data_IF_561499027170
#
_entry.id   IF_561499027170
#
_cell.length_a   1.000
_cell.length_b   1.000
_cell.length_c   1.000
_cell.angle_alpha   90.00
_cell.angle_beta   90.00
_cell.angle_gamma   90.00
#
_symmetry.space_group_name_H-M   'P 1'
#
loop_
_entity.id
_entity.type
_entity.pdbx_description
1 polymer ?
#
# COMPACT_ATOMS: atom_id res chain seq x y z
N UNK A 1 37.18 -26.10 32.55
CA UNK A 1 37.65 -24.91 32.33
C UNK A 1 35.72 -24.50 31.81
N UNK A 2 35.50 -23.51 32.38
CA UNK A 2 33.79 -23.09 32.54
C UNK A 2 33.75 -22.69 31.17
N UNK A 3 32.58 -22.82 30.66
CA UNK A 3 31.81 -22.65 29.28
C UNK A 3 31.27 -21.30 29.39
N UNK A 4 31.09 -20.63 30.42
CA UNK A 4 30.96 -19.12 30.51
C UNK A 4 32.33 -18.24 29.76
N UNK A 5 33.31 -19.05 30.03
CA UNK A 5 34.97 -18.27 29.67
C UNK A 5 35.25 -18.75 28.30
N UNK A 6 34.59 -19.47 27.55
CA UNK A 6 34.31 -18.95 25.73
C UNK A 6 33.61 -18.53 25.27
N UNK A 7 32.65 -18.22 25.62
CA UNK A 7 31.45 -16.89 25.23
C UNK A 7 31.77 -15.49 25.42
N UNK A 8 32.24 -15.16 26.52
CA UNK A 8 33.04 -13.92 26.25
C UNK A 8 33.78 -13.64 25.73
N UNK A 9 35.06 -14.79 25.32
CA UNK A 9 35.90 -14.56 24.27
C UNK A 9 35.20 -14.38 22.61
N UNK A 10 34.43 -14.92 22.05
CA UNK A 10 33.62 -14.66 20.58
C UNK A 10 32.51 -13.48 20.84
N UNK A 11 32.17 -13.45 22.08
CA UNK A 11 31.56 -11.72 21.93
C UNK A 11 32.30 -10.50 21.57
N UNK A 12 33.85 -10.63 21.85
CA UNK A 12 34.86 -9.10 21.44
C UNK A 12 34.72 -9.32 20.35
N UNK A 13 34.42 -9.97 19.12
CA UNK A 13 35.02 -10.14 17.49
C UNK A 13 33.50 -9.68 17.55
N UNK A 14 32.57 -9.23 17.92
CA UNK A 14 31.27 -8.63 16.88
C UNK A 14 30.74 -7.75 17.12
N UNK A 15 30.58 -6.60 16.67
CA UNK A 15 29.72 -5.31 16.44
C UNK A 15 29.38 -5.45 17.41
N UNK A 16 28.89 -3.78 18.18
CA UNK A 16 28.25 -3.29 19.09
C UNK A 16 26.53 -3.81 18.88
N UNK A 17 26.33 -4.05 17.68
CA UNK A 17 24.73 -4.16 17.20
C UNK A 17 24.60 -5.78 17.52
N UNK A 18 25.91 -6.54 17.07
CA UNK A 18 25.61 -7.93 17.01
C UNK A 18 25.69 -8.45 18.75
N UNK A 19 26.54 -7.65 19.62
CA UNK A 19 26.74 -8.20 20.98
C UNK A 19 24.87 -7.73 21.32
N UNK A 20 24.46 -6.69 21.18
CA UNK A 20 23.44 -6.32 21.48
C UNK A 20 22.38 -7.48 21.57
N UNK A 21 22.29 -8.04 19.67
CA UNK A 21 21.03 -9.52 19.90
C UNK A 21 21.91 -10.08 20.53
N UNK A 22 22.97 -10.85 20.68
CA UNK A 22 23.10 -12.07 21.40
C UNK A 22 22.66 -11.90 22.69
N UNK A 23 22.97 -10.84 23.57
CA UNK A 23 22.72 -10.43 24.64
C UNK A 23 21.35 -10.41 24.90
N UNK A 24 20.52 -9.71 23.73
CA UNK A 24 19.18 -9.93 24.37
C UNK A 24 18.55 -11.24 24.21
N UNK A 25 19.27 -12.20 23.47
CA UNK A 25 18.90 -13.20 23.09
C UNK A 25 19.25 -14.65 24.16
N UNK A 26 20.19 -14.78 24.92
CA UNK A 26 20.33 -15.02 26.11
C UNK A 26 19.20 -14.55 27.36
N UNK A 27 19.04 -12.87 27.47
CA UNK A 27 18.08 -13.02 28.06
C UNK A 27 16.80 -13.68 28.16
N UNK A 28 16.72 -13.57 26.46
CA UNK A 28 15.82 -14.26 26.53
C UNK A 28 15.44 -15.87 26.59
N UNK A 29 16.27 -16.33 26.60
CA UNK A 29 16.60 -18.31 27.03
C UNK A 29 16.77 -18.59 28.52
N UNK A 30 17.06 -17.45 29.28
CA UNK A 30 17.13 -17.26 30.69
C UNK A 30 15.49 -17.22 30.99
N UNK A 31 14.62 -16.24 30.86
CA UNK A 31 13.48 -15.90 31.06
C UNK A 31 12.56 -16.77 30.59
N UNK A 32 12.80 -17.92 29.77
CA UNK A 32 11.93 -19.21 29.40
C UNK A 32 12.36 -20.34 30.11
N UNK A 33 13.45 -20.45 30.30
CA UNK A 33 14.31 -22.07 30.57
C UNK A 33 13.88 -22.63 31.10
N UNK A 34 12.83 -22.25 32.81
CA UNK A 34 11.95 -23.13 33.75
C UNK A 34 10.96 -23.31 33.02
N UNK A 35 10.08 -22.76 31.83
CA UNK A 35 9.27 -22.91 31.43
C UNK A 35 9.08 -23.91 30.02
N UNK A 36 10.57 -24.11 29.66
CA UNK A 36 10.65 -25.09 28.18
C UNK A 36 11.13 -26.21 29.16
N UNK A 37 11.55 -26.73 30.43
CA UNK A 37 11.84 -27.39 30.74
C UNK A 37 10.46 -28.22 31.12
N UNK A 38 9.31 -27.37 32.04
CA UNK A 38 8.36 -27.84 32.29
C UNK A 38 7.43 -28.68 31.18
N UNK A 39 7.66 -27.69 30.01
CA UNK A 39 6.57 -28.10 28.54
C UNK A 39 7.56 -29.20 28.07
N UNK A 40 8.46 -29.51 28.31
CA UNK A 40 9.28 -31.00 27.91
C UNK A 40 8.96 -32.12 29.07
N UNK A 41 9.20 -32.17 30.19
CA UNK A 41 9.13 -33.02 31.41
C UNK A 41 7.62 -33.33 31.44
N UNK A 42 6.62 -32.34 31.35
CA UNK A 42 5.27 -32.65 31.44
C UNK A 42 4.06 -32.39 30.66
N UNK A 43 3.29 -33.36 31.19
CA UNK A 43 1.89 -32.90 30.43
C UNK A 43 0.68 -31.72 30.59
N UNK A 44 1.23 -31.09 31.65
CA UNK A 44 0.74 -29.88 31.75
C UNK A 44 0.58 -28.62 30.97
N UNK A 45 -0.64 -28.29 30.69
CA UNK A 45 -1.08 -27.61 29.74
C UNK A 45 0.10 -26.13 29.42
N UNK A 46 -0.09 -25.61 28.43
CA UNK A 46 0.90 -24.16 28.15
C UNK A 46 0.05 -23.60 28.87
N UNK A 47 -1.38 -22.66 29.47
CA UNK A 47 -1.93 -22.19 30.43
C UNK A 47 -0.89 -22.06 31.50
N UNK A 48 -0.84 -23.29 32.24
CA UNK A 48 -0.78 -23.63 33.48
C UNK A 48 1.13 -23.20 33.77
N UNK A 49 1.87 -23.82 32.48
CA UNK A 49 2.94 -23.55 32.44
C UNK A 49 3.49 -22.14 32.83
N UNK A 50 2.64 -21.36 31.73
CA UNK A 50 2.79 -19.97 31.42
C UNK A 50 2.62 -19.30 33.33
N UNK A 51 1.04 -19.41 33.90
CA UNK A 51 1.15 -19.47 35.01
C UNK A 51 1.83 -19.19 36.17
N UNK A 52 2.68 -20.81 35.84
CA UNK A 52 3.69 -21.34 37.01
C UNK A 52 5.05 -20.62 36.80
N UNK A 53 5.03 -20.23 35.97
CA UNK A 53 6.43 -19.12 35.00
C UNK A 53 6.48 -18.04 35.36
N UNK A 54 5.12 -17.04 35.50
CA UNK A 54 4.42 -16.02 35.60
C UNK A 54 5.38 -15.55 34.17
N UNK A 55 4.97 -15.60 32.98
CA UNK A 55 4.75 -16.01 31.62
C UNK A 55 3.44 -15.54 31.20
N UNK A 56 3.67 -14.52 29.91
CA UNK A 56 2.28 -14.66 29.34
C UNK A 56 2.62 -16.05 28.23
N UNK A 57 1.24 -16.42 28.27
CA UNK A 57 0.79 -17.55 27.29
C UNK A 57 1.16 -17.31 25.72
N UNK A 58 0.64 -16.15 25.24
CA UNK A 58 1.22 -16.16 24.12
C UNK A 58 2.88 -15.84 23.45
N UNK A 59 3.65 -15.23 24.38
CA UNK A 59 4.54 -14.87 24.62
C UNK A 59 5.65 -16.55 24.51
N UNK A 60 5.09 -17.04 25.98
CA UNK A 60 5.88 -18.43 25.65
C UNK A 60 5.32 -19.15 24.49
N UNK A 61 4.57 -19.34 24.03
CA UNK A 61 3.86 -20.23 23.10
C UNK A 61 4.85 -19.92 21.39
N UNK A 62 5.19 -18.37 21.80
CA UNK A 62 5.64 -17.80 20.35
C UNK A 62 6.99 -18.04 20.61
N UNK A 63 7.46 -18.33 22.06
CA UNK A 63 9.13 -18.24 21.70
C UNK A 63 9.54 -20.30 21.31
N UNK A 64 8.88 -21.18 22.06
CA UNK A 64 8.41 -22.19 22.01
C UNK A 64 8.61 -23.05 20.12
N UNK A 65 7.93 -22.34 19.37
CA UNK A 65 7.77 -21.98 18.25
C UNK A 65 8.74 -21.58 17.26
N UNK A 66 9.81 -20.80 18.08
CA UNK A 66 10.97 -20.31 17.38
C UNK A 66 11.83 -20.84 17.66
N UNK A 67 12.23 -21.27 18.77
CA UNK A 67 13.28 -21.70 19.13
C UNK A 67 13.50 -23.17 19.40
N UNK A 68 12.77 -24.01 19.78
CA UNK A 68 11.74 -25.12 20.55
C UNK A 68 11.18 -25.97 20.13
N UNK A 69 11.01 -26.17 18.51
CA UNK A 69 9.92 -26.15 17.31
C UNK A 69 9.55 -27.90 17.40
N UNK A 70 11.21 -28.37 17.36
CA UNK A 70 11.27 -30.15 17.78
C UNK A 70 10.36 -30.28 19.70
N UNK A 71 10.45 -29.47 20.42
CA UNK A 71 9.54 -30.31 21.89
C UNK A 71 8.33 -29.53 21.05
N UNK A 72 7.73 -28.92 20.38
CA UNK A 72 6.01 -28.37 20.59
C UNK A 72 5.94 -29.61 19.19
N UNK A 73 6.52 -30.20 18.08
CA UNK A 73 6.12 -30.74 16.91
C UNK A 73 6.03 -32.60 17.98
N UNK A 74 6.50 -33.04 18.50
CA UNK A 74 6.44 -33.92 19.70
C UNK A 74 5.80 -33.60 20.43
N UNK A 75 5.36 -32.95 21.33
CA UNK A 75 4.09 -32.90 22.20
C UNK A 75 3.10 -32.72 21.12
N UNK A 76 2.85 -33.07 19.48
CA UNK A 76 1.74 -32.91 18.95
C UNK A 76 1.62 -34.09 18.19
N UNK A 77 2.30 -34.97 18.79
CA UNK A 77 2.76 -36.56 18.02
C UNK A 77 2.82 -36.28 16.61
N UNK A 78 3.56 -35.22 15.70
CA UNK A 78 4.05 -35.02 14.62
C UNK A 78 5.48 -35.64 14.49
N UNK A 79 5.61 -36.77 13.66
CA UNK A 79 6.72 -37.35 13.22
C UNK A 79 7.38 -36.00 12.19
N UNK A 80 8.89 -35.73 12.25
CA UNK A 80 8.80 -35.12 11.22
C UNK A 80 10.14 -36.01 10.85
N UNK A 81 10.10 -35.90 9.22
CA UNK A 81 10.78 -37.30 8.26
C UNK A 81 12.12 -36.19 7.99
N UNK A 82 12.94 -36.11 6.66
CA UNK A 82 14.12 -34.95 6.83
C UNK A 82 13.89 -33.64 5.95
N UNK A 83 12.69 -33.86 6.46
CA UNK A 83 12.23 -32.16 5.75
C UNK A 83 12.92 -30.88 7.42
N UNK A 84 12.73 -29.58 6.51
CA UNK A 84 12.71 -29.06 7.88
C UNK A 84 11.84 -28.40 8.90
N UNK A 85 12.67 -28.74 10.07
CA UNK A 85 11.15 -28.48 11.53
C UNK A 85 10.24 -27.12 10.95
N UNK A 86 11.00 -26.24 10.41
CA UNK A 86 10.18 -25.33 10.18
C UNK A 86 8.89 -25.20 8.93
N UNK A 87 9.31 -25.96 8.06
CA UNK A 87 8.35 -26.47 6.56
C UNK A 87 7.17 -27.22 7.61
N UNK A 88 7.50 -28.12 8.25
CA UNK A 88 6.16 -28.97 9.29
C UNK A 88 4.77 -27.92 9.55
N UNK A 89 4.02 -27.73 9.05
CA UNK A 89 2.76 -27.32 9.77
C UNK A 89 1.84 -28.04 11.09
N UNK A 90 2.02 -27.27 12.05
CA UNK A 90 1.65 -27.70 13.52
C UNK A 90 0.28 -28.09 13.60
N UNK A 91 -0.52 -26.82 12.44
CA UNK A 91 -2.26 -27.31 11.91
C UNK A 91 -2.23 -27.51 10.50
N UNK A 92 -2.48 -27.87 10.10
CA UNK A 92 -2.82 -27.75 8.46
C UNK A 92 -4.32 -27.42 8.50
N UNK A 93 -4.84 -26.51 7.69
CA UNK A 93 -5.80 -26.27 7.27
C UNK A 93 -6.77 -27.08 6.35
N UNK A 94 -7.86 -27.04 7.06
CA UNK A 94 -8.51 -28.30 6.59
C UNK A 94 -8.71 -29.69 7.14
N UNK A 95 -7.56 -29.99 7.76
CA UNK A 95 -7.00 -30.85 7.93
C UNK A 95 -7.91 -31.36 9.79
N UNK A 96 -7.59 -32.64 10.26
CA UNK A 96 -7.78 -32.82 11.90
C UNK A 96 -6.45 -32.33 12.50
N UNK A 97 -6.71 -31.61 13.54
CA UNK A 97 -5.26 -31.81 14.85
C UNK A 97 -5.79 -32.97 15.53
N UNK A 98 -4.13 -33.54 15.36
CA UNK A 98 -3.90 -35.03 15.58
C UNK A 98 -4.09 -34.90 17.13
N UNK A 99 -4.07 -33.89 18.23
CA UNK A 99 -4.43 -34.04 19.19
C UNK A 99 -5.78 -34.48 19.61
N UNK A 100 -6.66 -33.61 18.73
CA UNK A 100 -8.21 -33.99 18.64
C UNK A 100 -8.81 -34.97 18.00
N UNK A 101 -7.85 -35.83 17.13
CA UNK A 101 -8.21 -37.09 16.23
C UNK A 101 -7.99 -38.16 17.41
N UNK A 102 -6.91 -38.00 17.73
CA UNK A 102 -6.43 -38.97 19.14
C UNK A 102 -7.62 -39.25 19.91
N UNK A 103 -8.01 -37.92 20.93
CA UNK A 103 -9.04 -37.29 21.46
C UNK A 103 -10.50 -38.03 21.48
N UNK A 104 -10.89 -37.97 20.02
CA UNK A 104 -12.06 -38.31 19.39
C UNK A 104 -11.84 -39.61 18.80
N UNK A 105 -11.01 -40.08 18.28
CA UNK A 105 -11.19 -41.47 17.37
C UNK A 105 -11.62 -42.51 18.02
N UNK A 106 -12.10 -43.19 19.04
CA UNK A 106 -12.56 -44.35 19.21
C UNK A 106 -14.13 -44.00 19.61
N UNK A 107 -15.02 -42.78 19.80
CA UNK A 107 -15.78 -42.10 19.80
C UNK A 107 -16.79 -42.33 18.26
N UNK A 108 -16.12 -41.41 17.63
CA UNK A 108 -15.93 -41.77 15.83
C UNK A 108 -15.91 -43.02 15.48
N UNK A 109 -15.35 -44.23 15.96
CA UNK A 109 -15.63 -44.89 15.23
C UNK A 109 -16.62 -45.56 15.61
N UNK A 110 -17.50 -45.37 17.02
CA UNK A 110 -18.32 -45.92 17.29
C UNK A 110 -19.08 -44.64 16.70
N UNK A 111 -19.00 -44.10 16.46
CA UNK A 111 -20.17 -42.93 15.45
C UNK A 111 -20.93 -44.14 14.47
N UNK A 112 -19.27 -43.96 13.62
CA UNK A 112 -19.39 -44.80 12.37
C UNK A 112 -19.88 -46.12 12.62
N UNK A 113 -20.09 -46.89 13.66
CA UNK A 113 -20.80 -48.59 13.67
C UNK A 113 -21.70 -48.43 13.59
N UNK A 114 -22.73 -49.52 13.49
CA UNK A 114 -23.62 -50.03 13.39
C UNK A 114 -24.16 -50.89 14.81
N UNK A 115 -23.02 -51.19 15.63
CA UNK A 115 -23.32 -51.83 17.30
C UNK A 115 -23.76 -50.40 18.10
N UNK A 116 -23.63 -49.57 17.32
CA UNK A 116 -23.74 -48.10 18.52
C UNK A 116 -24.75 -47.30 17.69
N UNK A 117 -25.70 -47.94 16.92
CA UNK A 117 -26.40 -46.82 15.98
C UNK A 117 -28.22 -46.30 16.63
N UNK A 118 -28.31 -47.26 18.05
CA UNK A 118 -29.04 -46.94 18.56
C UNK A 118 -28.71 -45.92 19.67
N UNK A 119 -27.48 -45.64 20.12
CA UNK A 119 -27.31 -44.02 20.73
C UNK A 119 -26.86 -42.99 20.20
N UNK A 120 -27.47 -41.85 20.90
CA UNK A 120 -27.45 -40.64 20.19
C UNK A 120 -25.85 -40.26 20.61
N UNK A 121 -25.07 -39.09 20.29
CA UNK A 121 -23.85 -38.71 19.95
C UNK A 121 -23.62 -38.39 21.53
N UNK A 122 -24.06 -37.84 22.15
CA UNK A 122 -24.15 -37.58 23.90
C UNK A 122 -23.80 -38.37 24.40
N UNK A 123 -24.54 -39.66 23.69
CA UNK A 123 -24.73 -40.88 25.08
C UNK A 123 -22.99 -41.68 24.46
N UNK A 124 -23.04 -41.49 23.08
CA UNK A 124 -21.47 -42.14 22.70
C UNK A 124 -20.38 -41.37 23.48
N UNK A 125 -20.41 -39.96 23.72
CA UNK A 125 -19.43 -39.20 24.24
C UNK A 125 -19.64 -39.37 25.39
N UNK A 126 -20.37 -39.74 26.32
CA UNK A 126 -20.50 -40.19 27.36
C UNK A 126 -19.70 -41.57 27.52
N UNK A 127 -19.83 -42.27 27.41
CA UNK A 127 -19.32 -43.43 27.07
C UNK A 127 -17.76 -43.73 26.62
N UNK A 128 -17.34 -42.73 26.26
CA UNK A 128 -15.85 -42.77 25.67
C UNK A 128 -14.85 -41.58 26.64
N UNK A 129 -15.92 -41.05 27.74
CA UNK A 129 -16.12 -40.14 28.94
C UNK A 129 -15.13 -38.25 27.77
N UNK A 130 -15.95 -38.70 26.61
CA UNK A 130 -15.68 -37.06 26.08
C UNK A 130 -16.55 -36.30 25.94
N UNK A 131 -16.27 -34.99 25.37
CA UNK A 131 -17.74 -33.56 25.91
C UNK A 131 -18.42 -33.91 24.78
N UNK A 132 -19.69 -33.94 25.03
CA UNK A 132 -20.71 -34.45 23.96
C UNK A 132 -21.10 -33.07 22.77
N UNK A 133 -20.90 -31.97 23.63
CA UNK A 133 -21.17 -30.50 22.27
C UNK A 133 -19.63 -30.78 21.68
N UNK A 134 -18.24 -31.02 22.20
CA UNK A 134 -17.41 -31.35 21.57
C UNK A 134 -16.97 -32.14 20.48
N UNK A 135 -17.42 -33.44 20.81
CA UNK A 135 -17.68 -34.27 19.48
C UNK A 135 -18.55 -34.31 18.65
N UNK A 136 -19.52 -33.31 19.03
CA UNK A 136 -20.57 -33.28 18.01
C UNK A 136 -20.04 -32.26 16.86
N UNK A 137 -19.62 -31.22 17.59
CA UNK A 137 -18.81 -29.84 16.68
C UNK A 137 -17.96 -30.77 15.65
N UNK A 138 -16.76 -31.66 16.60
CA UNK A 138 -15.57 -32.30 16.09
C UNK A 138 -16.39 -32.91 14.26
N UNK A 139 -17.64 -33.77 14.87
CA UNK A 139 -18.16 -34.42 13.66
C UNK A 139 -18.58 -33.58 12.18
N UNK A 140 -19.20 -32.61 13.12
CA UNK A 140 -19.53 -32.03 11.76
C UNK A 140 -18.64 -30.99 10.94
N UNK A 141 -17.51 -31.12 11.46
CA UNK A 141 -16.63 -30.40 10.93
C UNK A 141 -15.23 -31.44 10.11
N UNK A 142 -15.28 -32.60 10.14
CA UNK A 142 -14.70 -33.92 9.64
C UNK A 142 -15.16 -34.80 8.97
N UNK A 143 -16.27 -35.30 9.94
CA UNK A 143 -16.97 -36.74 9.63
C UNK A 143 -18.69 -36.10 9.49
N UNK A 144 -18.79 -35.34 8.80
CA UNK A 144 -20.36 -35.20 8.13
C UNK A 144 -21.03 -36.30 7.08
N UNK A 145 -20.52 -36.76 6.76
CA UNK A 145 -20.93 -37.87 6.19
C UNK A 145 -21.48 -39.19 6.96
N UNK A 146 -20.69 -39.25 7.92
CA UNK A 146 -21.25 -40.33 9.61
C UNK A 146 -22.67 -39.27 9.28
N UNK A 147 -22.82 -38.56 10.30
CA UNK A 147 -24.17 -38.12 10.33
C UNK A 147 -25.05 -37.86 9.54
N UNK A 148 -24.71 -37.95 8.43
CA UNK A 148 -26.16 -38.31 7.23
C UNK A 148 -26.20 -39.40 7.76
N UNK A 149 -25.62 -40.70 7.44
CA UNK A 149 -25.20 -41.92 7.45
C UNK A 149 -26.22 -42.13 8.53
N UNK A 150 -26.07 -41.79 9.52
CA UNK A 150 -26.37 -42.54 11.34
C UNK A 150 -28.08 -41.81 10.97
N UNK A 151 -28.57 -40.77 10.11
CA UNK A 151 -29.68 -39.58 10.60
C UNK A 151 -30.53 -40.78 9.52
N UNK A 152 -30.15 -41.12 8.38
CA UNK A 152 -30.45 -41.88 7.39
C UNK A 152 -31.14 -43.67 7.71
N UNK A 153 -29.59 -44.57 8.63
CA UNK A 153 -30.27 -45.59 9.13
C UNK A 153 -31.12 -45.43 10.16
N UNK A 154 -30.56 -44.78 11.32
CA UNK A 154 -32.01 -44.58 12.57
C UNK A 154 -33.26 -44.47 11.80
N UNK A 155 -33.52 -43.42 10.80
CA UNK A 155 -34.88 -43.42 10.32
C UNK A 155 -35.72 -44.77 9.66
N UNK A 156 -34.79 -45.38 9.08
CA UNK A 156 -35.22 -46.93 8.33
C UNK A 156 -35.29 -47.78 9.49
N UNK A 157 -34.23 -47.72 10.54
CA UNK A 157 -34.87 -48.71 11.79
C UNK A 157 -36.31 -47.79 12.53
N UNK A 158 -36.82 -46.94 12.51
CA UNK A 158 -37.87 -45.86 13.29
C UNK A 158 -37.07 -45.55 14.77
N UNK A 159 -36.00 -46.03 15.15
CA UNK A 159 -35.51 -45.66 15.91
C UNK A 159 -34.81 -43.70 16.09
N UNK A 160 -35.55 -43.48 15.43
CA UNK A 160 -35.20 -41.87 15.06
C UNK A 160 -35.94 -40.90 16.14
N UNK A 161 -35.37 -39.76 16.91
CA UNK A 161 -35.37 -39.38 17.55
C UNK A 161 -36.72 -37.99 17.57
N UNK A 162 -37.17 -38.39 15.86
CA UNK A 162 -38.31 -36.79 15.39
C UNK A 162 -37.25 -35.55 15.52
N UNK A 163 -35.89 -35.77 15.70
CA UNK A 163 -35.44 -34.14 15.87
C UNK A 163 -34.63 -33.94 14.29
N UNK A 164 -34.21 -32.68 13.71
CA UNK A 164 -33.89 -32.41 12.72
C UNK A 164 -32.42 -32.57 12.80
N UNK A 165 -31.84 -33.56 12.51
CA UNK A 165 -30.24 -33.63 12.06
C UNK A 165 -29.85 -32.63 11.11
N UNK A 166 -29.20 -31.59 11.46
CA UNK A 166 -28.43 -30.53 10.79
C UNK A 166 -28.54 -29.20 11.30
N UNK A 167 -28.43 -27.72 10.25
CA UNK A 167 -28.86 -26.68 10.42
C UNK A 167 -30.18 -26.55 10.97
N UNK A 168 -30.51 -25.86 12.36
CA UNK A 168 -32.11 -25.55 12.25
C UNK A 168 -32.55 -24.62 11.63
N UNK A 169 -33.69 -24.64 10.73
CA UNK A 169 -34.49 -24.08 9.67
C UNK A 169 -34.37 -22.76 10.40
N UNK A 170 -34.62 -22.60 11.73
CA UNK A 170 -34.25 -21.27 12.04
C UNK A 170 -32.82 -20.31 11.29
N UNK A 171 -32.02 -21.34 12.00
CA UNK A 171 -30.94 -20.72 11.54
C UNK A 171 -30.53 -20.34 10.22
N UNK A 172 -30.84 -21.17 9.47
CA UNK A 172 -30.50 -21.20 8.06
C UNK A 172 -31.48 -20.37 7.37
N UNK A 173 -32.44 -19.64 7.75
CA UNK A 173 -33.66 -18.37 7.21
C UNK A 173 -32.26 -17.14 7.95
N UNK A 174 -32.01 -17.65 9.14
CA UNK A 174 -31.21 -16.29 10.03
C UNK A 174 -30.06 -16.28 9.44
N UNK A 175 -29.13 -16.57 8.64
CA UNK A 175 -27.86 -16.87 8.14
C UNK A 175 -28.45 -16.90 6.36
N UNK A 176 -29.19 -16.90 5.59
CA UNK A 176 -29.37 -17.18 4.58
C UNK A 176 -28.77 -16.16 3.86
N UNK A 177 -29.09 -15.21 3.57
CA UNK A 177 -28.36 -13.91 2.83
C UNK A 177 -26.99 -13.25 3.16
N UNK A 178 -26.37 -14.10 4.38
CA UNK A 178 -25.56 -13.35 4.92
C UNK A 178 -24.28 -14.66 4.22
N UNK A 179 -24.97 -16.24 4.16
CA UNK A 179 -24.38 -16.82 3.19
C UNK A 179 -24.37 -16.68 1.68
N UNK A 180 -25.38 -16.15 1.21
CA UNK A 180 -25.26 -15.71 -0.47
C UNK A 180 -24.67 -14.35 -0.43
N UNK A 181 -24.63 -13.12 0.28
CA UNK A 181 -23.48 -12.22 0.17
C UNK A 181 -21.84 -12.60 0.74
N UNK A 182 -21.85 -13.58 1.60
CA UNK A 182 -20.42 -14.26 1.28
C UNK A 182 -19.69 -14.79 0.21
N UNK A 183 -20.76 -15.64 -0.64
CA UNK A 183 -20.56 -16.22 -1.83
C UNK A 183 -20.39 -15.58 -3.02
N UNK A 184 -20.74 -14.75 -3.05
CA UNK A 184 -21.17 -13.55 -3.74
C UNK A 184 -19.98 -12.08 -4.12
N UNK A 185 -19.28 -12.05 -3.10
CA UNK A 185 -18.68 -10.74 -2.68
C UNK A 185 -17.23 -11.28 -2.40
N UNK A 186 -16.89 -10.50 -2.11
CA UNK A 186 -15.18 -10.45 -1.49
C UNK A 186 -14.92 -9.67 -0.07
N UNK A 187 -16.41 -9.41 0.88
CA UNK A 187 -16.65 -8.99 1.38
C UNK A 187 -16.00 -10.09 2.56
N UNK A 188 -15.29 -9.34 4.10
CA UNK A 188 -14.61 -10.06 4.69
C UNK A 188 -16.46 -10.56 5.80
N UNK A 189 -15.77 -11.75 6.21
CA UNK A 189 -16.96 -11.68 7.69
C UNK A 189 -17.39 -10.90 8.57
N UNK A 190 -16.55 -10.46 9.12
CA UNK A 190 -16.81 -9.21 9.52
C UNK A 190 -17.62 -8.17 9.40
N UNK A 191 -17.51 -7.50 7.62
CA UNK A 191 -18.59 -6.80 7.21
C UNK A 191 -19.55 -7.22 7.20
N UNK A 192 -19.79 -8.72 6.38
CA UNK A 192 -20.95 -9.23 6.36
C UNK A 192 -21.91 -9.64 7.83
N UNK A 193 -20.82 -9.49 8.61
CA UNK A 193 -21.96 -9.66 9.70
C UNK A 193 -22.61 -8.56 10.44
N UNK A 194 -21.91 -7.61 10.66
CA UNK A 194 -22.53 -5.99 10.23
C UNK A 194 -23.74 -5.85 9.39
N UNK A 195 -23.52 -5.84 8.16
CA UNK A 195 -24.52 -5.85 6.94
C UNK A 195 -25.54 -6.47 7.37
N UNK A 196 -25.52 -7.73 7.40
CA UNK A 196 -26.64 -9.05 7.88
C UNK A 196 -27.41 -8.69 9.40
N UNK A 197 -26.89 -8.25 10.07
CA UNK A 197 -26.69 -7.60 11.81
C UNK A 197 -27.17 -8.89 12.46
N UNK A 198 -26.18 -10.04 12.06
CA UNK A 198 -25.37 -11.24 12.90
C UNK A 198 -24.38 -11.38 13.31
N UNK A 199 -24.44 -12.44 14.45
CA UNK A 199 -22.99 -12.42 15.16
C UNK A 199 -22.88 -13.38 14.33
N UNK A 200 -20.72 -12.26 14.09
CA UNK A 200 -19.94 -12.98 13.51
C UNK A 200 -19.38 -13.98 13.91
N UNK A 201 -19.38 -14.42 15.38
CA UNK A 201 -19.02 -16.08 15.54
C UNK A 201 -19.83 -17.55 15.30
N UNK A 202 -21.38 -16.63 15.66
CA UNK A 202 -22.19 -17.61 14.60
C UNK A 202 -22.30 -17.85 13.59
N UNK A 203 -21.76 -16.67 12.89
CA UNK A 203 -22.15 -16.71 11.13
C UNK A 203 -21.16 -17.46 10.59
N UNK A 204 -19.44 -17.66 11.30
CA UNK A 204 -18.67 -18.16 11.40
C UNK A 204 -18.29 -19.49 11.49
N UNK A 205 -19.38 -20.25 12.71
CA UNK A 205 -19.26 -21.67 13.16
C UNK A 205 -20.45 -22.17 12.06
N UNK A 206 -21.64 -21.30 11.29
CA UNK A 206 -22.82 -21.39 10.56
C UNK A 206 -21.73 -22.17 9.07
N UNK A 207 -21.26 -21.42 8.74
CA UNK A 207 -20.14 -21.17 7.58
C UNK A 207 -19.30 -22.60 7.40
N UNK A 208 -18.65 -22.76 8.76
CA UNK A 208 -17.92 -24.25 8.59
C UNK A 208 -18.22 -25.48 8.49
N UNK A 209 -19.98 -25.47 9.49
CA UNK A 209 -20.48 -26.87 9.86
C UNK A 209 -21.36 -27.26 8.34
N UNK A 210 -21.91 -26.25 7.63
CA UNK A 210 -22.72 -26.15 6.97
C UNK A 210 -22.44 -25.96 5.03
N UNK A 211 -21.19 -25.21 4.70
CA UNK A 211 -20.89 -24.36 3.99
C UNK A 211 -19.48 -24.41 3.84
N UNK A 212 -18.70 -25.47 3.92
CA UNK A 212 -17.12 -25.73 4.16
C UNK A 212 -16.66 -25.52 3.04
N UNK A 213 -17.26 -25.93 1.70
CA UNK A 213 -17.25 -25.94 -0.29
C UNK A 213 -16.88 -24.14 -0.08
N UNK A 214 -18.09 -23.49 -0.06
CA UNK A 214 -17.41 -22.26 -0.19
C UNK A 214 -16.74 -21.53 0.59
N UNK A 215 -15.94 -21.95 1.81
CA UNK A 215 -15.00 -21.47 2.61
C UNK A 215 -13.26 -22.38 1.67
N UNK A 216 -13.69 -23.45 1.30
CA UNK A 216 -12.79 -23.80 0.44
C UNK A 216 -12.41 -23.13 -0.81
N UNK A 217 -13.30 -22.93 -1.46
CA UNK A 217 -13.27 -21.79 -2.98
C UNK A 217 -12.81 -20.83 -2.31
N UNK A 218 -13.07 -19.53 -1.52
CA UNK A 218 -12.76 -18.70 -1.43
C UNK A 218 -11.18 -19.00 -0.69
N UNK A 219 -10.92 -19.89 0.09
CA UNK A 219 -9.05 -20.26 0.04
C UNK A 219 -8.73 -20.21 -0.92
N UNK A 220 -8.94 -20.69 -2.02
CA UNK A 220 -8.37 -21.02 -3.61
C UNK A 220 -7.84 -19.98 -4.21
N UNK A 221 -9.39 -19.00 -4.47
CA UNK A 221 -9.34 -17.45 -4.86
C UNK A 221 -8.44 -16.80 -3.92
N UNK A 222 -8.12 -16.91 -2.98
CA UNK A 222 -7.11 -16.07 -1.73
C UNK A 222 -5.39 -16.37 -2.13
N UNK A 223 -5.41 -17.89 -2.32
CA UNK A 223 -4.29 -17.99 -3.30
C UNK A 223 -3.77 -17.67 -4.59
N UNK A 224 -4.67 -17.43 -5.33
CA UNK A 224 -4.19 -17.34 -6.35
C UNK A 224 -3.92 -15.37 -6.29
N UNK A 225 -4.35 -15.02 -5.57
CA UNK A 225 -4.46 -13.30 -5.19
C UNK A 225 -2.96 -13.19 -4.49
N UNK A 226 -2.50 -13.98 -4.00
CA UNK A 226 -1.37 -13.62 -3.10
C UNK A 226 -0.14 -12.93 -4.20
N UNK A 227 -0.22 -13.12 -5.03
CA UNK A 227 1.06 -12.56 -5.87
C UNK A 227 0.46 -10.89 -6.19
N UNK A 228 -0.40 -10.62 -6.57
CA UNK A 228 -0.76 -9.57 -7.00
C UNK A 228 -1.59 -8.25 -6.12
N UNK A 229 -0.68 -6.78 -6.17
CA UNK A 229 -1.80 -6.12 -5.08
C UNK A 229 -1.90 -4.88 -6.01
N UNK A 230 -3.16 -5.31 -6.71
CA UNK A 230 -3.66 -4.10 -7.70
C UNK A 230 -4.88 -3.45 -6.82
N UNK A 231 -5.12 -2.56 -6.95
CA UNK A 231 -5.96 -1.55 -6.18
C UNK A 231 -7.51 -1.96 -6.50
N UNK A 232 -8.02 -2.20 -5.30
CA UNK A 232 -10.13 -2.56 -5.55
C UNK A 232 -9.92 -4.52 -5.75
N UNK A 233 -8.87 -5.28 -5.72
CA UNK A 233 -8.79 -6.35 -5.75
C UNK A 233 -8.51 -7.32 -4.65
N UNK A 234 -9.18 -8.66 -4.92
CA UNK A 234 -8.76 -9.45 -3.28
C UNK A 234 -7.73 -9.51 -2.98
N UNK A 235 -6.60 -9.52 -1.85
CA UNK A 235 -5.10 -9.90 -1.65
C UNK A 235 -5.18 -11.44 -1.04
N UNK A 236 -4.32 -12.27 -1.05
CA UNK A 236 -4.01 -13.12 -0.06
C UNK A 236 -4.59 -13.50 1.30
N UNK A 237 -4.86 -12.36 2.33
CA UNK A 237 -5.53 -12.12 3.27
C UNK A 237 -6.78 -12.12 3.38
N UNK A 238 -7.57 -12.18 2.41
CA UNK A 238 -9.30 -11.99 1.83
C UNK A 238 -9.82 -10.58 2.01
N UNK A 239 -8.59 -9.34 2.01
CA UNK A 239 -9.11 -8.45 1.66
C UNK A 239 -9.11 -7.94 0.46
N UNK A 240 -9.77 -7.32 0.49
CA UNK A 240 -9.69 -6.15 -0.89
C UNK A 240 -9.21 -5.20 -0.76
N UNK A 241 -7.75 -4.64 -1.49
CA UNK A 241 -6.96 -3.63 -1.44
C UNK A 241 -6.98 -2.47 -1.69
N UNK A 242 -7.30 -2.11 -0.71
CA UNK A 242 -7.98 -0.36 -0.83
C UNK A 242 -7.52 0.00 0.42
N UNK A 243 -7.63 1.43 1.06
CA UNK A 243 -7.43 1.89 1.82
C UNK A 243 -9.07 1.20 3.28
N UNK A 244 -8.73 1.45 4.22
CA UNK A 244 -9.82 0.98 5.51
C UNK A 244 -11.02 2.72 5.16
N UNK A 245 -12.40 1.82 5.59
CA UNK A 245 -13.29 3.29 5.57
C UNK A 245 -12.86 4.51 6.41
N UNK A 246 -11.96 4.47 7.55
CA UNK A 246 -11.72 4.92 8.51
C UNK A 246 -10.51 6.24 7.97
N UNK A 247 -9.56 5.37 7.32
CA UNK A 247 -8.38 6.06 6.56
C UNK A 247 -8.99 6.66 5.45
N UNK A 248 -9.87 6.21 4.73
CA UNK A 248 -10.41 7.20 3.82
C UNK A 248 -11.24 8.74 4.22
N UNK A 249 -12.10 8.20 5.13
CA UNK A 249 -12.53 9.54 5.89
C UNK A 249 -11.48 10.63 6.63
N UNK A 250 -10.89 9.71 7.45
CA UNK A 250 -9.61 10.52 7.69
C UNK A 250 -9.01 11.82 6.67
N UNK A 251 -8.50 11.26 5.44
CA UNK A 251 -8.10 11.83 4.35
C UNK A 251 -9.05 12.37 3.61
N UNK A 252 -9.79 12.53 3.54
CA UNK A 252 -10.98 12.63 2.26
C UNK A 252 -10.90 14.72 2.00
N UNK A 253 -11.12 15.23 3.21
CA UNK A 253 -11.15 16.61 3.17
C UNK A 253 -9.47 16.76 1.70
N UNK A 254 -8.26 16.37 2.74
CA UNK A 254 -6.97 16.51 2.38
C UNK A 254 -6.88 16.22 0.82
N UNK A 255 -7.48 14.62 0.57
CA UNK A 255 -7.78 14.46 -0.88
C UNK A 255 -8.17 15.20 -1.64
N UNK A 256 -9.56 15.85 -1.25
CA UNK A 256 -10.00 16.72 -2.13
C UNK A 256 -9.72 18.13 -2.33
N UNK A 257 -8.89 18.76 -1.22
CA UNK A 257 -7.78 20.18 -2.06
C UNK A 257 -6.43 19.50 -2.13
N UNK A 258 -5.94 17.99 -2.09
CA UNK A 258 -5.12 17.91 -3.16
C UNK A 258 -5.35 17.56 -4.72
N UNK A 259 -6.65 17.32 -5.18
CA UNK A 259 -7.01 17.00 -6.35
C UNK A 259 -7.51 18.60 -7.26
N UNK A 260 -8.28 19.21 -6.18
CA UNK A 260 -8.74 20.10 -6.68
C UNK A 260 -8.28 21.88 -6.95
N UNK A 261 -7.22 21.85 -6.11
CA UNK A 261 -6.30 22.78 -5.62
C UNK A 261 -4.43 22.60 -5.95
N UNK A 262 -3.71 23.85 -6.74
CA UNK A 262 -2.53 23.96 -6.93
C UNK A 262 -1.43 23.72 -5.30
N UNK A 263 -2.03 23.36 -4.49
CA UNK A 263 -1.61 23.80 -3.05
C UNK A 263 -0.54 22.55 -3.05
N UNK A 264 0.36 22.86 -2.08
CA UNK A 264 1.36 22.26 -2.05
C UNK A 264 1.03 21.05 -1.19
N UNK A 265 1.30 19.80 -0.52
CA UNK A 265 0.84 18.83 0.48
C UNK A 265 1.25 19.30 2.03
N UNK A 266 2.28 19.96 2.06
CA UNK A 266 2.48 21.00 3.11
C UNK A 266 1.64 21.73 4.01
N UNK A 267 1.14 22.49 3.00
CA UNK A 267 0.09 23.87 3.13
C UNK A 267 -1.68 23.21 3.60
N UNK A 268 -2.01 21.86 2.35
CA UNK A 268 -2.60 20.67 2.50
C UNK A 268 -2.90 20.02 4.42
N UNK A 269 -1.92 19.31 4.23
CA UNK A 269 -1.87 18.86 5.66
C UNK A 269 -1.81 19.60 6.94
N UNK A 270 -1.58 21.05 6.89
CA UNK A 270 -1.63 21.86 7.66
C UNK A 270 -3.04 22.71 7.77
N UNK A 271 -3.70 22.62 6.62
CA UNK A 271 -4.97 23.42 6.70
C UNK A 271 -5.89 22.32 7.72
N UNK A 272 -5.59 21.23 7.21
CA UNK A 272 -6.61 19.74 7.61
C UNK A 272 -6.39 19.36 8.54
N UNK A 273 -5.00 19.50 9.10
CA UNK A 273 -4.68 19.31 10.86
C UNK A 273 -4.35 17.67 10.59
N UNK A 274 -4.11 17.48 9.11
CA UNK A 274 -3.47 15.74 9.13
C UNK A 274 -1.98 16.06 9.02
N UNK A 275 -1.00 14.75 9.71
CA UNK A 275 0.27 14.87 9.38
C UNK A 275 0.95 14.73 8.25
N UNK A 276 1.82 15.35 7.27
CA UNK A 276 2.62 15.74 6.48
C UNK A 276 2.99 14.54 5.58
N UNK A 277 3.58 13.86 6.85
CA UNK A 277 4.42 12.63 6.20
C UNK A 277 2.80 11.61 6.23
N UNK A 278 2.05 11.45 7.20
CA UNK A 278 1.20 10.51 6.87
C UNK A 278 -0.07 11.21 5.02
N UNK A 279 -0.35 12.38 5.20
CA UNK A 279 -0.57 12.25 4.01
C UNK A 279 0.08 12.18 2.63
N UNK A 280 1.26 12.21 2.88
CA UNK A 280 1.92 11.56 1.73
C UNK A 280 2.79 10.04 1.64
N UNK A 281 2.52 9.35 2.77
CA UNK A 281 2.14 8.09 2.58
C UNK A 281 1.10 7.62 2.48
N UNK A 282 -0.22 8.06 2.45
CA UNK A 282 -1.09 7.96 1.98
C UNK A 282 -1.30 8.13 0.41
N UNK A 283 -1.33 9.50 -0.04
CA UNK A 283 -1.24 9.67 -1.53
C UNK A 283 -0.72 9.16 -2.22
N UNK A 284 0.66 8.72 -2.05
CA UNK A 284 2.05 7.83 -2.76
C UNK A 284 1.15 5.96 -2.83
N UNK A 285 0.52 5.72 -2.25
CA UNK A 285 0.45 4.02 -1.51
C UNK A 285 -1.31 4.17 -2.18
N UNK A 286 -1.82 4.93 -2.36
CA UNK A 286 -3.38 4.93 -2.48
C UNK A 286 -3.80 5.44 -3.91
N UNK A 287 -3.04 7.13 -4.19
CA UNK A 287 -3.25 7.76 -5.27
C UNK A 287 -2.38 8.34 -6.09
N UNK A 288 -1.21 7.23 -6.20
CA UNK A 288 -0.58 7.31 -7.28
C UNK A 288 -0.49 8.37 -8.23
N UNK A 289 -1.26 8.01 -9.12
CA UNK A 289 -1.30 8.68 -10.29
C UNK A 289 -1.96 10.19 -9.67
N UNK A 290 -2.43 10.50 -9.06
CA UNK A 290 -2.92 11.93 -8.77
C UNK A 290 -0.99 12.40 -8.37
N UNK A 291 -0.47 11.80 -7.57
CA UNK A 291 1.20 12.19 -7.40
C UNK A 291 2.00 12.46 -9.06
N UNK A 292 1.46 11.63 -9.68
CA UNK A 292 2.75 11.78 -11.33
C UNK A 292 1.45 13.11 -11.74
N UNK A 293 0.38 13.40 -11.85
CA UNK A 293 0.09 14.50 -12.20
C UNK A 293 0.29 15.33 -11.69
N UNK A 294 0.39 15.60 -10.61
CA UNK A 294 0.51 16.81 -9.75
C UNK A 294 2.57 17.32 -9.99
N UNK A 295 3.32 16.26 -10.40
CA UNK A 295 4.49 16.47 -10.48
C UNK A 295 4.85 16.63 -12.18
N UNK A 296 3.60 16.82 -12.73
CA UNK A 296 3.34 17.04 -14.30
C UNK A 296 4.18 15.71 -14.93
N UNK A 297 3.92 14.34 -14.32
CA UNK A 297 4.55 13.60 -14.98
C UNK A 297 3.69 12.67 -15.96
N UNK A 298 3.59 12.36 -17.26
CA UNK A 298 2.43 11.62 -18.17
C UNK A 298 3.33 10.24 -18.52
N UNK A 299 2.76 9.20 -18.12
CA UNK A 299 3.28 7.80 -18.92
C UNK A 299 3.45 7.10 -17.83
N UNK A 300 3.61 5.62 -17.72
CA UNK A 300 3.85 4.53 -16.51
C UNK A 300 4.94 4.89 -16.17
N UNK A 301 5.64 4.71 -14.65
CA UNK A 301 6.59 5.50 -14.13
C UNK A 301 6.76 3.94 -13.65
N UNK A 302 8.00 3.46 -13.44
CA UNK A 302 8.78 2.13 -13.17
C UNK A 302 8.53 2.81 -11.29
N UNK A 303 8.77 1.66 -10.21
CA UNK A 303 8.22 1.25 -9.26
C UNK A 303 9.35 2.29 -8.33
N UNK A 304 10.75 1.96 -9.02
CA UNK A 304 11.89 2.30 -8.22
C UNK A 304 12.38 3.71 -8.83
N UNK A 305 11.51 4.39 -9.97
CA UNK A 305 11.55 5.61 -10.44
C UNK A 305 12.10 6.46 -8.93
N UNK A 306 12.45 7.55 -9.15
CA UNK A 306 12.88 8.67 -8.08
C UNK A 306 12.21 9.82 -8.97
N UNK A 307 11.18 9.84 -8.35
CA UNK A 307 10.01 10.93 -8.44
C UNK A 307 10.63 12.03 -8.21
N UNK A 308 11.58 12.56 -7.39
CA UNK A 308 12.00 13.87 -7.18
C UNK A 308 13.11 14.40 -8.34
N UNK A 309 13.42 13.10 -8.94
CA UNK A 309 14.31 13.67 -10.44
C UNK A 309 13.44 13.89 -11.85
N UNK A 310 12.22 12.78 -11.50
CA UNK A 310 11.42 12.79 -12.90
C UNK A 310 10.73 13.95 -12.82
N UNK A 311 10.46 14.67 -11.88
CA UNK A 311 10.00 16.20 -12.00
C UNK A 311 9.67 17.24 -13.16
N UNK A 312 8.52 17.02 -14.05
CA UNK A 312 9.00 17.98 -15.17
C UNK A 312 8.37 18.99 -14.47
N UNK A 313 7.19 19.58 -14.52
CA UNK A 313 6.32 20.79 -14.30
C UNK A 313 5.67 20.38 -13.17
N UNK A 314 6.15 20.79 -11.87
CA UNK A 314 5.12 20.67 -10.50
C UNK A 314 3.96 21.67 -10.38
N UNK A 315 2.51 21.21 -10.78
CA UNK A 315 1.59 21.75 -10.90
C UNK A 315 1.44 22.77 -9.45
N UNK A 316 2.09 23.19 -8.27
CA UNK A 316 2.07 24.44 -7.10
C UNK A 316 2.84 25.26 -7.61
N UNK A 317 3.80 24.85 -8.36
CA UNK A 317 4.87 26.49 -8.94
C UNK A 317 4.54 26.33 -9.96
N UNK A 318 3.59 25.69 -11.21
CA UNK A 318 2.92 26.08 -12.77
C UNK A 318 2.16 27.38 -11.92
N UNK A 319 1.47 27.00 -10.74
CA UNK A 319 0.16 27.86 -10.50
C UNK A 319 0.99 29.29 -10.11
N UNK A 320 2.03 29.12 -9.42
CA UNK A 320 2.87 30.23 -8.90
C UNK A 320 3.09 31.39 -10.21
N UNK A 321 3.45 31.12 -10.90
CA UNK A 321 3.83 31.55 -12.20
C UNK A 321 2.98 31.58 -13.02
N UNK A 322 1.38 31.30 -13.08
CA UNK A 322 0.53 31.35 -14.43
C UNK A 322 -0.06 32.80 -14.43
N UNK A 323 -0.37 33.42 -13.34
CA UNK A 323 -0.96 35.18 -13.82
C UNK A 323 0.12 35.72 -14.43
N UNK A 324 1.36 35.96 -13.54
CA UNK A 324 2.48 36.27 -14.39
C UNK A 324 2.84 35.87 -16.19
N UNK A 325 2.63 35.18 -16.11
CA UNK A 325 2.98 34.22 -17.29
C UNK A 325 2.00 34.91 -18.22
N UNK A 326 0.58 34.39 -17.58
CA UNK A 326 -0.86 35.19 -18.77
C UNK A 326 -0.85 36.77 -18.69
N UNK A 327 -0.06 37.42 -17.88
CA UNK A 327 0.23 38.96 -17.80
C UNK A 327 1.24 39.14 -19.00
N UNK A 328 2.17 38.44 -19.18
CA UNK A 328 3.13 38.24 -20.04
C UNK A 328 2.92 38.31 -21.40
N UNK A 329 1.80 37.10 -21.56
CA UNK A 329 1.09 36.95 -22.83
C UNK A 329 0.52 38.17 -23.15
N UNK A 330 -0.41 39.00 -22.46
CA UNK A 330 -1.05 40.00 -22.76
C UNK A 330 -0.33 41.16 -23.26
N UNK A 331 0.43 41.11 -22.59
CA UNK A 331 1.40 42.90 -22.62
C UNK A 331 3.02 42.42 -22.64
N UNK A 332 3.56 42.58 -24.06
CA UNK A 332 4.94 42.14 -23.76
C UNK A 332 5.52 43.26 -23.39
N UNK A 333 5.98 42.80 -22.13
CA UNK A 333 7.16 43.93 -20.94
C UNK A 333 8.53 42.87 -20.95
N UNK A 334 9.58 43.70 -20.11
CA UNK A 334 10.51 42.99 -20.24
C UNK A 334 10.50 41.86 -18.52
N UNK A 335 11.36 40.73 -18.46
CA UNK A 335 11.12 39.73 -17.34
C UNK A 335 10.62 40.18 -16.34
N UNK A 336 11.99 41.17 -16.11
CA UNK A 336 11.91 41.73 -14.71
C UNK A 336 10.67 42.66 -14.25
N UNK A 337 10.33 43.23 -15.39
CA UNK A 337 9.58 44.21 -14.84
C UNK A 337 7.93 43.51 -14.45
N UNK A 338 8.12 42.38 -15.02
CA UNK A 338 6.87 41.44 -14.18
C UNK A 338 7.00 40.75 -13.41
N UNK A 339 8.05 40.37 -13.04
CA UNK A 339 8.68 39.73 -11.96
C UNK A 339 8.71 40.47 -10.49
N UNK A 340 9.16 41.34 -10.91
CA UNK A 340 8.79 42.46 -9.77
C UNK A 340 7.65 43.01 -9.28
N UNK A 341 6.51 43.13 -10.28
CA UNK A 341 5.09 43.20 -10.49
C UNK A 341 4.28 42.19 -9.25
N UNK A 342 4.69 40.90 -9.94
CA UNK A 342 3.84 39.87 -9.43
C UNK A 342 4.83 39.44 -8.24
N UNK A 343 6.29 40.23 -7.23
CA UNK A 343 6.76 39.72 -6.00
C UNK A 343 7.72 38.29 -6.44
N UNK A 344 8.35 38.46 -7.33
CA UNK A 344 8.74 36.87 -7.88
C UNK A 344 10.41 37.29 -8.21
N UNK A 345 11.04 36.61 -7.61
CA UNK A 345 12.64 36.63 -8.02
C UNK A 345 12.79 36.54 -9.75
N UNK A 346 14.01 37.81 -10.24
CA UNK A 346 13.86 37.92 -11.55
C UNK A 346 14.75 36.92 -11.95
N UNK A 347 15.66 36.30 -11.65
CA UNK A 347 16.07 34.81 -12.83
C UNK A 347 15.40 33.69 -12.22
N UNK A 348 14.82 33.44 -11.25
CA UNK A 348 14.23 32.40 -10.91
C UNK A 348 12.83 32.29 -11.66
N UNK A 349 12.42 33.19 -12.35
CA UNK A 349 11.46 33.30 -13.30
C UNK A 349 11.86 33.38 -13.91
N UNK A 350 12.89 33.87 -15.00
CA UNK A 350 13.41 33.38 -16.05
C UNK A 350 13.99 32.28 -16.52
N UNK A 351 14.81 31.31 -15.46
CA UNK A 351 15.01 30.05 -15.47
C UNK A 351 13.28 29.57 -15.67
N UNK A 352 12.52 29.33 -15.16
CA UNK A 352 11.56 28.41 -15.34
C UNK A 352 10.83 28.51 -16.46
N UNK A 353 10.53 29.99 -17.25
CA UNK A 353 9.87 30.41 -18.47
C UNK A 353 11.17 29.77 -19.37
N UNK A 354 12.49 29.52 -19.43
CA UNK A 354 13.42 28.75 -20.21
C UNK A 354 12.85 27.43 -20.20
N UNK A 355 12.91 26.98 -19.16
CA UNK A 355 12.98 24.82 -18.95
C UNK A 355 11.32 24.97 -19.21
N UNK A 356 10.20 25.52 -19.53
CA UNK A 356 8.78 25.63 -19.39
C UNK A 356 7.66 26.16 -20.52
N UNK A 357 8.82 27.35 -20.89
CA UNK A 357 7.81 27.89 -21.94
C UNK A 357 8.55 29.08 -22.89
N UNK A 358 9.70 28.22 -23.99
CA UNK A 358 10.68 28.27 -24.36
C UNK A 358 10.31 29.35 -25.38
N UNK A 359 8.87 29.18 -26.14
CA UNK A 359 8.64 30.31 -27.27
C UNK A 359 7.81 31.87 -26.40
N UNK A 360 7.93 31.92 -25.57
CA UNK A 360 7.40 33.33 -24.67
C UNK A 360 9.01 33.90 -24.61
N UNK A 361 10.04 33.26 -24.19
CA UNK A 361 11.74 33.87 -24.62
C UNK A 361 11.88 34.19 -25.33
N UNK A 362 11.92 33.21 -26.79
CA UNK A 362 12.23 33.49 -27.68
C UNK A 362 11.60 35.14 -28.56
N UNK A 363 10.26 35.20 -28.20
CA UNK A 363 9.84 36.30 -28.71
C UNK A 363 10.08 37.72 -27.86
N UNK A 364 10.50 37.54 -26.79
CA UNK A 364 10.97 38.66 -25.86
C UNK A 364 12.09 38.69 -25.29
N UNK A 365 13.04 37.78 -26.01
CA UNK A 365 14.44 37.60 -25.60
C UNK A 365 15.73 38.22 -26.81
N UNK A 366 17.31 37.87 -26.22
CA UNK A 366 18.11 38.29 -27.52
C UNK A 366 18.19 37.29 -28.44
N UNK A 367 17.62 37.73 -29.82
CA UNK A 367 17.56 36.51 -30.91
C UNK A 367 18.99 37.14 -31.76
N UNK A 368 19.55 35.85 -32.77
CA UNK A 368 20.87 36.09 -33.40
C UNK A 368 20.23 36.88 -34.18
N UNK A 369 20.89 38.09 -34.84
CA UNK A 369 20.79 38.67 -36.06
C UNK A 369 21.28 37.98 -37.29
N UNK A 370 20.78 37.99 -38.16
CA UNK A 370 21.59 37.63 -39.78
C UNK A 370 23.03 37.99 -39.59
N UNK A 371 23.60 39.01 -39.03
CA UNK A 371 25.18 38.92 -38.67
C UNK A 371 25.84 38.01 -37.68
N UNK A 372 25.09 36.83 -37.25
CA UNK A 372 25.69 36.30 -36.00
C UNK A 372 25.68 36.97 -34.43
N UNK A 373 25.02 38.02 -34.76
CA UNK A 373 25.31 39.10 -33.53
C UNK A 373 23.61 39.02 -32.36
N UNK A 374 24.13 38.75 -31.23
CA UNK A 374 23.17 38.67 -30.56
C UNK A 374 22.09 40.01 -30.35
N UNK A 375 21.31 40.23 -30.63
CA UNK A 375 20.30 41.64 -30.77
C UNK A 375 18.80 41.29 -29.59
N UNK A 376 18.13 42.20 -28.65
CA UNK A 376 16.83 42.57 -28.90
C UNK A 376 15.99 42.40 -29.51
N UNK A 377 14.93 40.84 -29.51
CA UNK A 377 13.98 41.08 -30.60
C UNK A 377 13.01 42.34 -30.45
N UNK A 378 12.43 42.73 -29.76
CA UNK A 378 11.83 43.76 -29.54
C UNK A 378 12.74 45.28 -30.63
N UNK A 379 14.35 45.44 -30.15
CA UNK A 379 15.49 46.42 -31.13
C UNK A 379 15.12 46.06 -32.73
N UNK A 380 15.80 44.55 -32.99
CA UNK A 380 15.34 44.45 -34.46
C UNK A 380 13.87 44.56 -34.92
N UNK A 381 13.28 44.61 -34.61
CA UNK A 381 11.80 44.90 -35.13
C UNK A 381 11.58 46.40 -35.19
N UNK A 382 11.98 47.34 -33.92
CA UNK A 382 11.52 48.94 -33.58
C UNK A 382 12.79 49.31 -34.85
N UNK A 383 13.73 48.52 -35.17
CA UNK A 383 14.87 49.56 -36.10
C UNK A 383 14.85 48.84 -37.56
N UNK A 384 14.53 47.80 -37.62
CA UNK A 384 14.39 47.23 -39.04
C UNK A 384 14.25 47.75 -40.13
N UNK A 385 13.23 48.53 -40.19
CA UNK A 385 12.86 49.51 -41.03
C UNK A 385 14.00 50.66 -41.35
N UNK A 386 13.70 51.02 -40.53
CA UNK A 386 15.15 52.46 -40.57
C UNK A 386 16.45 52.21 -40.99
N UNK A 387 16.85 50.69 -40.44
CA UNK A 387 18.32 49.71 -41.04
C UNK A 387 17.69 49.42 -42.43
N UNK A 388 17.09 48.68 -43.39
CA UNK A 388 16.92 48.78 -44.82
C UNK A 388 16.65 49.67 -45.32
N UNK A 389 16.20 51.26 -44.74
CA UNK A 389 16.50 52.23 -45.58
C UNK A 389 17.60 53.05 -45.71
N UNK A 390 17.98 53.05 -44.21
CA UNK A 390 19.50 53.25 -44.54
C UNK A 390 20.56 52.26 -44.86
N UNK A 391 20.19 51.52 -45.29
CA UNK A 391 21.46 50.17 -45.98
C UNK A 391 20.64 50.45 -47.56
N UNK A 392 20.39 50.93 -48.30
CA UNK A 392 19.29 51.12 -49.46
C UNK A 392 18.99 52.27 -50.26
N UNK A 393 18.89 53.45 -49.07
CA UNK A 393 18.76 54.57 -49.80
C UNK A 393 20.36 55.75 -49.62
N UNK A 394 20.45 56.70 -49.95
CA UNK A 394 21.65 57.72 -49.47
C UNK A 394 20.72 58.95 -48.49
N UNK A 395 19.71 58.63 -48.20
CA UNK A 395 19.19 59.53 -47.24
C UNK A 395 19.62 59.40 -46.01
N UNK A 396 20.28 60.52 -45.37
CA UNK A 396 20.39 60.64 -44.30
C UNK A 396 20.30 59.92 -43.34
N UNK A 397 20.62 59.76 -42.05
CA UNK A 397 20.23 58.81 -41.20
C UNK A 397 19.41 59.70 -39.97
N UNK A 398 19.65 61.20 -39.83
CA UNK A 398 18.69 61.94 -39.29
C UNK A 398 17.01 62.20 -39.57
N UNK A 399 17.46 62.16 -41.20
CA UNK A 399 16.03 62.29 -42.24
C UNK A 399 15.32 61.00 -41.97
N UNK A 400 15.50 59.78 -41.82
CA UNK A 400 15.13 58.60 -41.61
C UNK A 400 14.52 58.05 -40.40
N UNK A 401 15.48 58.79 -39.04
CA UNK A 401 15.01 59.07 -38.18
C UNK A 401 14.11 59.57 -37.46
N UNK A 402 13.71 60.87 -38.20
CA UNK A 402 12.89 61.81 -38.34
C UNK A 402 11.44 61.38 -38.51
N UNK A 403 11.11 60.94 -40.19
CA UNK A 403 10.46 59.60 -40.67
C UNK A 403 9.65 59.20 -39.94
N UNK A 404 10.57 57.90 -39.15
CA UNK A 404 10.16 57.13 -38.89
C UNK A 404 10.00 57.20 -36.97
N UNK A 405 10.02 58.64 -36.64
CA UNK A 405 9.87 58.80 -35.36
C UNK A 405 10.82 58.42 -34.39
N UNK A 406 12.03 57.94 -34.64
CA UNK A 406 12.77 57.53 -33.91
C UNK A 406 13.73 58.59 -33.41
N UNK A 407 14.63 58.19 -31.83
CA UNK A 407 15.30 58.97 -31.17
C UNK A 407 16.91 59.04 -32.18
N UNK A 408 17.16 59.99 -32.94
CA UNK A 408 18.25 59.53 -33.40
C UNK A 408 19.46 58.70 -32.62
N UNK A 409 20.19 59.67 -31.94
CA UNK A 409 20.89 58.83 -31.00
C UNK A 409 21.06 57.26 -30.96
N UNK A 410 19.84 56.66 -30.45
CA UNK A 410 19.38 55.37 -29.77
C UNK A 410 19.48 54.68 -31.54
N UNK A 411 19.05 55.46 -32.52
CA UNK A 411 19.13 54.42 -33.83
C UNK A 411 20.52 54.19 -34.29
N UNK A 412 21.38 55.68 -34.33
CA UNK A 412 22.64 55.73 -34.07
C UNK A 412 23.96 54.89 -33.45
N UNK A 413 23.53 54.73 -32.47
CA UNK A 413 23.81 53.74 -31.65
C UNK A 413 23.55 52.44 -31.31
N UNK A 414 22.53 52.04 -32.11
CA UNK A 414 21.88 50.57 -32.34
C UNK A 414 22.72 50.08 -33.63
N UNK A 415 22.94 51.23 -34.64
CA UNK A 415 23.68 50.46 -36.11
C UNK A 415 25.33 50.68 -35.85
N UNK A 416 25.99 51.13 -35.28
CA UNK A 416 27.09 50.78 -35.21
C UNK A 416 27.42 49.58 -34.20
N UNK A 417 26.46 49.41 -33.08
CA UNK A 417 27.11 48.31 -32.24
C UNK A 417 26.68 47.14 -33.25
N UNK A 418 25.39 46.78 -33.53
CA UNK A 418 25.00 45.92 -34.36
C UNK A 418 24.80 45.40 -35.70
N UNK A 419 24.72 46.28 -36.84
CA UNK A 419 25.14 46.47 -37.98
C UNK A 419 26.33 47.49 -38.81
N UNK A 420 27.63 47.53 -38.39
CA UNK A 420 28.49 48.05 -38.97
C UNK A 420 28.54 48.12 -40.14
N UNK A 421 28.29 46.93 -40.79
CA UNK A 421 28.64 46.58 -41.97
C UNK A 421 27.40 47.82 -43.02
N UNK A 422 25.95 48.18 -42.34
CA UNK A 422 25.24 49.05 -42.88
C UNK A 422 25.93 50.25 -42.81
N UNK A 423 26.94 50.56 -42.12
CA UNK A 423 27.43 51.94 -42.87
C UNK A 423 28.89 51.98 -43.67
N UNK A 424 29.01 51.11 -43.71
CA UNK A 424 29.95 50.81 -45.02
C UNK A 424 29.22 51.35 -46.26
N UNK A 425 27.94 50.15 -46.37
CA UNK A 425 27.26 50.03 -47.42
C UNK A 425 26.60 51.68 -47.94
N UNK A 426 26.16 52.30 -46.54
CA UNK A 426 25.58 53.69 -46.99
C UNK A 426 27.04 54.41 -47.38
N UNK A 427 27.94 54.19 -47.45
CA UNK A 427 28.80 55.15 -47.57
C UNK A 427 29.34 55.09 -49.21
N UNK A 428 29.20 53.94 -49.52
CA UNK A 428 29.00 53.33 -50.79
C UNK A 428 28.22 53.86 -51.99
N UNK A 429 27.26 54.38 -51.21
CA UNK A 429 26.03 54.69 -52.27
C UNK A 429 26.13 56.35 -51.88
N UNK A 430 27.34 57.04 -51.21
CA UNK A 430 26.90 58.22 -51.58
C UNK A 430 28.22 58.86 -52.12
#
# INVERSE_FOLDING_TARGET
MNTSGKYQAECNLLTKREQSVVLRRQALHLKYEKAVKLYEETDKSLKKIAEECNVSVGGLGSYLRRYWRELVLRRNRISVNDESLQSVKILEAGKQNINAHTKYKDAVAACDSLAFIDLNISQIARKYGVGATALTNFMRIHYHDTLVWRDRVRKRLGINDRIVHGARNKCIKQYAEAVEMYKNTDMTMSEISERCNVSLSGFSQHMRFYHSDILKEKRKERKNSEATKTFGKMTGNGRTYKPSQTTERKYAEALDLYKNTAMTMKDIANRTGVSAEGLRSYLHKWHKDLVLEHLGITGDVDENTDLRKAKKRLKSVAAKYADAIESLRKHPRPVSKVASEFGLHVEVFRDYLSKHESDLLENHGMILSTAGKKVYSRSVEKYSEAVKLYETTPESLKSISKRLGLTYNSLGGYIRRNYPEVIVHHQDLL
#
